data_IF_655250972273
#
_entry.id   IF_655250972273
#
_cell.length_a   1.000
_cell.length_b   1.000
_cell.length_c   1.000
_cell.angle_alpha   90.00
_cell.angle_beta   90.00
_cell.angle_gamma   90.00
#
_symmetry.space_group_name_H-M   'P 1'
#
loop_
_entity.id
_entity.type
_entity.pdbx_description
1 polymer ?
#
# COMPACT_ATOMS: atom_id res chain seq x y z
N UNK A 1 -0.81 -7.82 -12.44
CA UNK A 1 -1.64 -6.99 -11.56
C UNK A 1 -0.73 -5.71 -11.21
N UNK A 2 -0.57 -4.49 -10.20
CA UNK A 2 0.16 -3.27 -10.86
C UNK A 2 -0.31 -2.60 -8.99
N UNK A 3 1.01 -2.62 -8.20
CA UNK A 3 1.31 -1.92 -7.01
C UNK A 3 1.70 -0.83 -7.11
N UNK A 4 1.52 0.18 -6.23
CA UNK A 4 2.15 1.77 -5.78
C UNK A 4 1.78 1.86 -4.69
N UNK A 5 2.59 2.75 -4.07
CA UNK A 5 2.36 3.69 -2.85
C UNK A 5 2.47 5.03 -3.71
N UNK A 6 1.88 6.42 -2.93
CA UNK A 6 1.44 7.17 -3.17
C UNK A 6 2.10 8.27 -2.33
N UNK A 7 2.62 9.75 -2.12
CA UNK A 7 2.36 10.29 -1.31
C UNK A 7 2.41 11.78 -1.39
N UNK A 8 2.13 13.37 -0.53
CA UNK A 8 2.23 14.34 -1.20
C UNK A 8 3.63 14.85 -2.28
N UNK A 9 4.97 13.84 -2.07
CA UNK A 9 6.01 14.11 -2.44
C UNK A 9 6.38 13.18 -3.78
N UNK A 10 5.72 12.36 -4.30
CA UNK A 10 5.66 11.80 -5.18
C UNK A 10 4.94 9.99 -4.91
N UNK A 11 5.29 9.11 -6.15
CA UNK A 11 5.36 7.89 -6.37
C UNK A 11 6.21 7.26 -6.10
N UNK A 12 6.06 5.81 -5.43
CA UNK A 12 6.86 4.38 -5.64
C UNK A 12 7.54 4.14 -6.19
N UNK A 13 8.57 3.44 -6.15
CA UNK A 13 8.47 2.11 -7.49
C UNK A 13 7.51 1.47 -7.63
N UNK A 14 7.08 1.03 -8.77
CA UNK A 14 6.06 0.41 -9.07
C UNK A 14 6.61 -1.09 -8.93
N UNK A 15 5.58 -1.64 -8.22
CA UNK A 15 5.52 -3.50 -7.95
C UNK A 15 4.75 -4.23 -9.11
N UNK A 16 5.35 -4.32 -9.93
CA UNK A 16 5.00 -5.52 -11.65
C UNK A 16 4.73 -6.74 -10.90
N UNK A 17 3.08 -7.68 -11.21
CA UNK A 17 3.02 -9.13 -10.59
C UNK A 17 2.67 -9.49 -12.18
N UNK A 18 3.75 -10.07 -12.75
CA UNK A 18 3.20 -10.57 -14.65
C UNK A 18 2.35 -11.91 -14.08
N UNK A 19 2.39 -12.85 -12.79
CA UNK A 19 1.30 -13.89 -12.72
C UNK A 19 0.84 -14.01 -11.48
N UNK A 20 -0.11 -14.73 -11.33
CA UNK A 20 -0.77 -14.86 -10.43
C UNK A 20 -1.49 -13.90 -9.59
N UNK A 21 -2.16 -14.29 -8.46
CA UNK A 21 -2.67 -13.54 -7.28
C UNK A 21 -1.91 -13.33 -6.26
N UNK A 22 -1.37 -11.96 -5.95
CA UNK A 22 -0.86 -11.32 -4.39
C UNK A 22 -1.99 -12.07 -3.05
N UNK A 23 -0.94 -12.98 -2.25
CA UNK A 23 -1.58 -13.56 -1.50
C UNK A 23 -0.60 -12.72 -0.19
N UNK A 24 -1.10 -13.21 1.07
CA UNK A 24 -0.24 -12.28 2.32
C UNK A 24 1.13 -12.47 2.44
N UNK A 25 2.14 -13.67 1.90
CA UNK A 25 3.24 -13.95 1.51
C UNK A 25 3.68 -13.12 0.76
N UNK A 26 3.58 -13.26 -0.55
CA UNK A 26 3.75 -11.91 -1.38
C UNK A 26 3.75 -10.48 -1.30
N UNK A 27 2.49 -10.44 -0.50
CA UNK A 27 2.48 -8.77 -0.50
C UNK A 27 3.85 -8.57 1.00
N UNK A 28 3.89 -9.42 1.91
CA UNK A 28 4.74 -8.72 2.73
C UNK A 28 6.23 -9.04 2.46
N UNK A 29 6.55 -9.85 1.26
CA UNK A 29 8.13 -10.21 0.24
C UNK A 29 8.42 -9.32 -0.38
N UNK A 30 7.05 -8.75 -1.44
CA UNK A 30 7.57 -8.20 -2.63
C UNK A 30 7.04 -6.47 -2.29
N UNK A 31 5.89 -6.08 -1.54
CA UNK A 31 5.73 -5.14 -1.69
C UNK A 31 6.25 -4.37 -0.33
N UNK A 32 5.60 -4.91 1.08
CA UNK A 32 6.27 -4.01 2.44
C UNK A 32 7.33 -3.22 2.20
N UNK A 33 8.70 -4.11 1.92
CA UNK A 33 10.01 -3.56 2.05
C UNK A 33 9.88 -2.58 1.17
N UNK A 34 9.24 -2.56 0.45
CA UNK A 34 9.43 -1.01 -0.67
C UNK A 34 8.76 0.09 -0.29
N UNK A 35 7.36 -0.05 0.63
CA UNK A 35 6.44 1.13 0.95
C UNK A 35 7.50 1.22 2.16
N UNK A 36 8.10 0.32 2.98
CA UNK A 36 9.04 1.01 3.79
C UNK A 36 10.00 1.98 3.63
N UNK A 37 10.81 1.17 2.93
CA UNK A 37 12.25 2.31 2.11
C UNK A 37 11.66 3.60 1.54
N UNK A 38 10.68 3.21 0.88
CA UNK A 38 9.92 4.78 0.64
C UNK A 38 9.30 5.59 1.28
N UNK A 39 8.72 5.55 2.52
CA UNK A 39 8.11 6.17 3.15
C UNK A 39 9.46 6.91 4.16
N UNK A 40 10.04 6.14 4.54
CA UNK A 40 11.59 6.15 4.78
C UNK A 40 12.41 7.51 4.26
N UNK A 41 12.55 7.03 2.43
CA UNK A 41 12.97 8.05 2.29
C UNK A 41 12.64 8.97 1.96
N UNK A 42 11.44 9.40 1.60
CA UNK A 42 10.13 10.56 1.69
C UNK A 42 10.25 11.93 3.20
N UNK A 43 10.40 10.79 4.22
CA UNK A 43 9.35 11.25 5.48
C UNK A 43 10.48 11.10 6.59
N UNK A 44 11.47 10.21 6.80
CA UNK A 44 12.40 9.61 7.68
C UNK A 44 10.94 8.57 8.68
N UNK A 45 11.18 8.79 10.22
CA UNK A 45 10.29 8.13 10.53
C UNK A 45 8.56 8.39 11.25
N UNK A 46 8.21 9.83 10.44
CA UNK A 46 6.91 10.60 10.21
C UNK A 46 5.89 10.93 9.15
N UNK A 47 5.44 8.99 9.59
CA UNK A 47 4.74 9.15 8.40
C UNK A 47 3.45 7.86 8.83
N UNK A 48 2.59 7.61 7.88
CA UNK A 48 1.30 6.61 8.38
C UNK A 48 0.95 5.81 7.07
N UNK A 49 1.37 4.57 7.03
CA UNK A 49 0.80 3.57 6.03
C UNK A 49 -0.67 3.42 6.32
N UNK A 50 -1.13 3.53 5.05
CA UNK A 50 -2.56 3.30 4.15
C UNK A 50 -2.44 2.70 3.42
N UNK A 51 -3.94 1.70 3.62
CA UNK A 51 -4.03 0.41 3.00
C UNK A 51 -5.48 0.16 2.95
N UNK A 52 -6.06 -0.64 1.68
CA UNK A 52 -7.57 -0.94 1.72
C UNK A 52 -7.83 -2.03 2.48
N UNK A 53 -8.65 -2.82 2.44
CA UNK A 53 -9.42 -3.71 3.01
C UNK A 53 -9.42 -4.92 2.55
N UNK A 54 -8.03 -5.48 1.46
CA UNK A 54 -7.73 -6.37 0.57
C UNK A 54 -7.26 -7.44 1.71
N UNK A 55 -7.78 -8.97 1.15
CA UNK A 55 -7.51 -10.66 2.10
C UNK A 55 -6.08 -9.96 2.39
N UNK A 56 -4.95 -9.87 1.63
CA UNK A 56 -3.54 -9.61 1.84
C UNK A 56 -3.10 -8.71 3.24
N UNK A 57 -4.04 -7.62 2.98
CA UNK A 57 -3.62 -6.54 3.48
C UNK A 57 -3.96 -6.76 4.97
N UNK A 58 -5.68 -7.59 5.21
CA UNK A 58 -6.16 -7.76 6.63
C UNK A 58 -5.75 -8.80 7.09
N UNK A 59 -4.80 -10.13 6.68
CA UNK A 59 -4.01 -10.86 7.01
C UNK A 59 -3.11 -11.10 8.31
N UNK A 60 -3.29 -11.81 9.23
CA UNK A 60 -2.13 -11.11 10.72
C UNK A 60 -1.17 -11.48 10.47
N UNK A 61 -0.85 -11.85 9.44
CA UNK A 61 0.68 -11.94 9.12
C UNK A 61 0.95 -10.22 8.44
N UNK A 62 0.65 -10.05 7.94
CA UNK A 62 0.79 -8.67 7.34
C UNK A 62 0.47 -8.01 7.90
N UNK A 63 -0.41 -7.22 9.09
CA UNK A 63 -0.62 -6.76 10.10
C UNK A 63 0.40 -6.87 11.37
N UNK A 64 0.81 -7.63 11.42
CA UNK A 64 2.15 -7.85 12.37
C UNK A 64 3.10 -7.45 11.98
N UNK A 65 3.69 -7.81 10.60
CA UNK A 65 4.14 -6.79 9.80
C UNK A 65 4.49 -5.51 9.47
N UNK A 66 3.50 -5.00 9.68
CA UNK A 66 3.17 -3.11 9.47
C UNK A 66 2.96 -2.80 10.67
N UNK A 67 2.40 -4.01 11.69
CA UNK A 67 2.79 -3.09 13.04
C UNK A 67 4.04 -2.77 13.53
N UNK A 68 4.90 -3.94 13.48
CA UNK A 68 6.74 -4.10 14.06
C UNK A 68 7.32 -3.35 13.17
N UNK A 69 7.28 -3.09 12.05
CA UNK A 69 8.64 -2.15 10.82
C UNK A 69 7.82 -0.62 10.44
N UNK A 70 6.67 0.00 10.36
CA UNK A 70 6.18 0.90 10.39
C UNK A 70 6.23 2.39 11.42
N UNK A 71 6.27 2.98 11.03
CA UNK A 71 5.88 4.57 12.27
C UNK A 71 4.99 4.23 12.75
N UNK A 72 4.23 3.90 11.77
CA UNK A 72 2.55 4.21 11.88
C UNK A 72 1.94 3.55 10.82
N UNK A 73 0.70 2.67 11.47
CA UNK A 73 -0.29 2.31 10.02
C UNK A 73 -1.51 2.46 10.49
N UNK A 74 -2.74 2.66 9.43
CA UNK A 74 -4.02 2.59 9.58
C UNK A 74 -3.98 0.76 9.45
N UNK A 75 -4.54 0.47 10.71
CA UNK A 75 -4.78 -1.26 11.14
C UNK A 75 -6.33 -1.61 10.15
N UNK A 76 -6.22 -2.67 10.08
CA UNK A 76 -7.68 -3.18 9.17
C UNK A 76 -8.61 -3.17 9.65
N UNK A 77 -8.54 -2.97 11.34
CA UNK A 77 -10.20 -2.39 11.84
C UNK A 77 -10.16 -0.79 11.74
N UNK A 78 -9.64 0.10 11.69
CA UNK A 78 -9.49 1.44 11.25
C UNK A 78 -10.06 2.02 9.68
N UNK A 79 -9.72 0.76 8.61
CA UNK A 79 -9.63 1.69 7.44
C UNK A 79 -11.81 1.23 7.10
N UNK A 80 -12.45 1.94 6.55
CA UNK A 80 -13.75 1.84 6.54
C UNK A 80 -14.17 0.92 5.13
N UNK A 81 -14.97 -0.48 5.13
CA UNK A 81 -15.11 -1.25 4.22
C UNK A 81 -15.59 -0.15 3.19
N UNK A 82 -15.55 -0.47 1.96
CA UNK A 82 -16.01 0.25 0.50
C UNK A 82 -15.93 1.29 0.53
N UNK A 83 -14.71 2.67 0.85
CA UNK A 83 -14.82 3.21 0.83
C UNK A 83 -13.25 3.98 0.08
N UNK A 84 -13.12 3.90 -1.61
CA UNK A 84 -12.29 3.96 -2.75
C UNK A 84 -12.38 5.60 -2.48
N UNK A 85 -13.32 5.85 -1.56
CA UNK A 85 -13.12 7.81 -2.31
C UNK A 85 -12.74 7.83 -1.12
N UNK A 86 -11.97 7.63 0.24
CA UNK A 86 -10.89 7.84 0.72
C UNK A 86 -9.50 7.34 0.71
N UNK A 87 -9.01 6.83 -0.53
CA UNK A 87 -8.05 6.19 -1.04
C UNK A 87 -7.43 7.06 -2.14
N UNK A 88 -6.75 8.01 -2.29
CA UNK A 88 -5.86 8.81 -3.44
C UNK A 88 -5.48 8.09 -4.44
N UNK A 89 -5.11 6.52 -4.17
CA UNK A 89 -5.12 5.55 -5.17
C UNK A 89 -6.60 5.49 -6.25
N UNK A 90 -7.77 5.08 -5.90
CA UNK A 90 -8.75 5.08 -6.31
C UNK A 90 -9.77 5.77 -6.77
N UNK A 91 -9.57 7.27 -5.89
CA UNK A 91 -10.52 7.84 -6.38
C UNK A 91 -9.95 9.10 -7.61
N UNK A 92 -8.50 8.91 -7.89
CA UNK A 92 -7.67 9.78 -8.52
C UNK A 92 -6.45 9.36 -9.33
N UNK A 93 -5.54 8.67 -9.32
CA UNK A 93 -3.91 8.39 -9.42
C UNK A 93 -4.69 7.05 -10.44
N UNK A 94 -5.07 6.10 -10.29
CA UNK A 94 -5.58 5.13 -11.28
C UNK A 94 -6.33 5.74 -12.37
N UNK A 95 -7.44 6.81 -12.04
CA UNK A 95 -7.69 7.32 -13.49
C UNK A 95 -7.00 7.82 -14.21
N UNK A 96 -6.49 9.16 -13.64
CA UNK A 96 -5.13 9.31 -14.53
C UNK A 96 -4.07 8.51 -15.67
N UNK A 97 -3.92 7.16 -14.77
CA UNK A 97 -2.92 6.54 -15.08
C UNK A 97 -3.92 5.42 -16.65
N UNK A 98 -5.19 5.46 -16.15
CA UNK A 98 -5.71 4.68 -17.50
C UNK A 98 -6.33 5.39 -18.97
N UNK A 99 -6.37 6.88 -18.71
CA UNK A 99 -6.45 7.93 -19.80
C UNK A 99 -4.68 7.82 -20.39
N UNK A 100 -4.10 7.36 -19.75
CA UNK A 100 -2.91 7.62 -20.92
C UNK A 100 -2.33 6.20 -21.54
N UNK A 101 -3.39 5.52 -21.58
CA UNK A 101 -2.84 4.00 -22.36
C UNK A 101 -4.18 4.11 -23.56
#
# INVERSE_FOLDING_TARGET
MVWLGVCSKGVSPLVIFENGTVDHDRYIKEVLPIALKFGNDMFGNDWTFQQDGARPHTHAKSQEWCAKHFPSFIDKDHWPPNSPDLNPLDYCIWNEFAQLV
#
